data_IF_677502149715
#
_entry.id   IF_677502149715
#
_cell.length_a   1.000
_cell.length_b   1.000
_cell.length_c   1.000
_cell.angle_alpha   90.00
_cell.angle_beta   90.00
_cell.angle_gamma   90.00
#
_symmetry.space_group_name_H-M   'P 1'
#
loop_
_entity.id
_entity.type
_entity.pdbx_description
1 polymer ?
#
# COMPACT_ATOMS: atom_id res chain seq x y z
N UNK A 1 -33.09 4.56 -16.99
CA UNK A 1 -31.71 5.31 -17.35
C UNK A 1 -30.29 3.92 -16.81
N UNK A 2 -30.07 3.71 -18.08
CA UNK A 2 -29.23 2.22 -17.90
C UNK A 2 -27.84 2.54 -17.01
N UNK A 3 -27.42 3.87 -16.89
CA UNK A 3 -26.48 4.08 -15.93
C UNK A 3 -26.28 3.61 -14.41
N UNK A 4 -27.58 3.85 -14.48
CA UNK A 4 -27.67 3.68 -12.54
C UNK A 4 -27.66 2.12 -12.21
N UNK A 5 -27.69 1.35 -13.13
CA UNK A 5 -27.71 -0.42 -12.84
C UNK A 5 -25.66 -0.58 -12.87
N UNK A 6 -25.43 0.20 -13.24
CA UNK A 6 -23.93 0.14 -13.79
C UNK A 6 -22.86 -0.05 -12.57
N UNK A 7 -23.38 0.77 -11.48
CA UNK A 7 -22.13 0.87 -10.28
C UNK A 7 -22.32 -0.18 -9.94
N UNK A 8 -23.39 -1.56 -10.22
CA UNK A 8 -23.17 -2.43 -9.13
C UNK A 8 -21.93 -3.56 -10.00
N UNK A 9 -21.40 -3.60 -10.87
CA UNK A 9 -20.58 -4.63 -11.83
C UNK A 9 -19.40 -4.77 -11.76
N UNK A 10 -18.34 -3.89 -11.58
CA UNK A 10 -17.38 -3.88 -11.91
C UNK A 10 -16.26 -4.20 -10.41
N UNK A 11 -15.37 -5.39 -10.67
CA UNK A 11 -14.37 -5.46 -10.12
C UNK A 11 -13.50 -4.62 -9.66
N UNK A 12 -12.97 -4.97 -8.42
CA UNK A 12 -11.91 -4.07 -7.80
C UNK A 12 -10.50 -4.28 -7.98
N UNK A 13 -10.40 -4.13 -9.61
CA UNK A 13 -9.13 -4.56 -10.30
C UNK A 13 -8.75 -3.23 -11.35
N UNK A 14 -7.72 -3.52 -11.71
CA UNK A 14 -6.64 -2.97 -12.72
C UNK A 14 -6.79 -3.21 -14.04
N UNK A 15 -7.76 -2.95 -14.35
CA UNK A 15 -8.80 -3.71 -16.21
C UNK A 15 -8.87 -2.75 -17.05
N UNK A 16 -8.92 -3.06 -18.06
CA UNK A 16 -9.36 -2.23 -19.23
C UNK A 16 -11.02 -1.28 -19.09
N UNK A 17 -11.89 -2.93 -18.02
CA UNK A 17 -13.16 -2.34 -17.92
C UNK A 17 -13.03 -0.95 -17.28
N UNK A 18 -12.39 -1.17 -16.04
CA UNK A 18 -12.33 0.23 -14.92
C UNK A 18 -11.25 1.32 -15.64
N UNK A 19 -10.90 1.41 -16.86
CA UNK A 19 -10.23 2.25 -17.36
C UNK A 19 -11.38 2.97 -18.31
N UNK A 20 -12.47 2.20 -18.48
CA UNK A 20 -13.71 2.39 -19.48
C UNK A 20 -14.69 3.32 -18.68
N UNK A 21 -14.89 2.79 -17.68
CA UNK A 21 -16.23 3.03 -16.18
C UNK A 21 -15.11 4.43 -15.61
N UNK A 22 -13.96 4.64 -15.30
CA UNK A 22 -13.44 6.09 -15.27
C UNK A 22 -13.42 7.21 -16.54
N UNK A 23 -13.29 6.42 -17.72
CA UNK A 23 -13.45 7.49 -18.80
C UNK A 23 -15.14 7.68 -19.01
N UNK A 24 -15.92 6.90 -19.03
CA UNK A 24 -17.50 7.29 -19.24
C UNK A 24 -17.93 8.31 -17.94
N UNK A 25 -17.33 7.99 -16.28
CA UNK A 25 -17.84 8.68 -15.69
C UNK A 25 -16.93 9.77 -15.67
N UNK A 26 -16.27 10.58 -16.16
CA UNK A 26 -15.55 11.71 -16.40
C UNK A 26 -16.51 12.51 -17.63
N UNK A 27 -16.41 11.61 -18.99
CA UNK A 27 -17.40 12.41 -19.99
C UNK A 27 -18.76 12.48 -19.33
N UNK A 28 -19.40 11.49 -18.93
CA UNK A 28 -20.88 11.92 -18.54
C UNK A 28 -20.51 11.99 -16.73
N UNK A 29 -20.62 13.26 -16.25
CA UNK A 29 -20.31 13.38 -15.22
C UNK A 29 -21.09 12.75 -13.84
N UNK A 30 -19.78 12.20 -13.04
CA UNK A 30 -20.57 10.65 -12.10
C UNK A 30 -19.86 10.74 -10.75
N UNK A 31 -19.90 11.19 -10.29
CA UNK A 31 -18.85 11.01 -9.61
C UNK A 31 -18.57 9.96 -8.66
N UNK A 32 -19.78 9.43 -8.43
CA UNK A 32 -19.40 8.14 -7.36
C UNK A 32 -19.21 7.21 -8.05
N UNK A 33 -19.26 7.09 -9.76
CA UNK A 33 -18.72 5.94 -10.21
C UNK A 33 -17.19 6.26 -10.87
N UNK A 34 -16.67 7.41 -10.85
CA UNK A 34 -15.84 7.81 -11.02
C UNK A 34 -14.74 7.90 -9.92
N UNK A 35 -15.11 7.77 -8.97
CA UNK A 35 -14.11 8.33 -7.25
C UNK A 35 -14.28 6.18 -7.24
N UNK A 36 -14.83 5.47 -7.49
CA UNK A 36 -14.69 4.09 -7.38
C UNK A 36 -13.43 3.42 -8.30
N UNK A 37 -14.33 3.99 -9.78
CA UNK A 37 -13.36 3.54 -10.78
C UNK A 37 -11.64 3.86 -10.32
N UNK A 38 -11.70 5.34 -9.88
CA UNK A 38 -10.13 5.88 -9.61
C UNK A 38 -9.49 5.31 -8.18
N UNK A 39 -10.44 4.59 -7.71
CA UNK A 39 -9.79 3.62 -6.41
C UNK A 39 -9.44 2.68 -6.84
N UNK A 40 -10.11 1.95 -7.58
CA UNK A 40 -10.01 0.94 -7.94
C UNK A 40 -8.47 0.42 -8.57
N UNK A 41 -8.75 1.64 -9.67
CA UNK A 41 -7.31 1.90 -10.20
C UNK A 41 -6.05 2.36 -9.57
N UNK A 42 -6.13 3.22 -8.42
CA UNK A 42 -5.29 3.27 -7.59
C UNK A 42 -4.68 2.17 -6.72
N UNK A 43 -5.44 1.69 -6.29
CA UNK A 43 -5.51 0.61 -5.49
C UNK A 43 -3.95 -0.75 -5.91
N UNK A 44 -4.69 -0.87 -7.20
CA UNK A 44 -4.14 -1.91 -8.08
C UNK A 44 -3.37 -2.07 -9.08
N UNK A 45 -3.21 -0.50 -9.86
CA UNK A 45 -1.64 0.09 -10.50
C UNK A 45 -0.24 -0.13 -10.11
N UNK A 46 0.38 -0.76 -10.90
CA UNK A 46 1.70 -1.43 -10.54
C UNK A 46 2.88 -0.47 -11.19
N UNK A 47 2.21 0.48 -12.18
CA UNK A 47 3.07 1.33 -12.71
C UNK A 47 3.50 0.95 -14.21
N UNK A 48 2.56 0.19 -14.91
CA UNK A 48 2.21 -0.41 -15.96
C UNK A 48 1.07 0.24 -16.68
N UNK A 49 1.23 1.20 -17.39
CA UNK A 49 0.33 1.54 -17.77
C UNK A 49 -0.79 0.96 -19.07
N UNK A 50 -1.72 0.50 -19.24
CA UNK A 50 -2.24 -0.03 -19.73
C UNK A 50 -2.72 0.84 -21.02
N UNK A 51 -2.91 0.70 -22.69
CA UNK A 51 -3.10 1.50 -23.41
C UNK A 51 -4.80 2.27 -23.09
N UNK A 52 -4.26 3.25 -23.07
CA UNK A 52 -5.76 3.94 -23.14
C UNK A 52 -5.40 5.83 -23.90
N UNK A 53 -5.04 5.51 -25.24
CA UNK A 53 -4.74 6.30 -25.75
C UNK A 53 -5.96 6.53 -26.61
N UNK A 54 -6.88 5.88 -26.49
CA UNK A 54 -8.01 6.32 -27.34
C UNK A 54 -9.15 6.98 -25.73
N UNK A 55 -8.76 6.81 -24.83
CA UNK A 55 -9.52 7.36 -24.10
C UNK A 55 -8.76 9.20 -23.74
N UNK A 56 -10.35 9.30 -23.03
CA UNK A 56 -9.73 11.10 -22.31
C UNK A 56 -9.53 11.00 -21.07
N UNK A 57 -8.58 10.15 -20.40
CA UNK A 57 -8.17 9.93 -19.26
C UNK A 57 -6.38 10.84 -19.31
N UNK A 58 -5.76 11.59 -20.10
CA UNK A 58 -4.43 12.22 -19.87
C UNK A 58 -4.13 12.95 -18.76
N UNK A 59 -5.64 13.95 -18.49
CA UNK A 59 -5.12 14.76 -17.30
C UNK A 59 -5.60 13.89 -16.00
N UNK A 60 -6.26 12.28 -16.42
CA UNK A 60 -6.67 11.65 -14.79
C UNK A 60 -5.86 11.06 -14.72
N UNK A 61 -5.66 9.67 -14.96
CA UNK A 61 -4.02 8.95 -14.62
C UNK A 61 -2.62 9.42 -14.68
N UNK A 62 -1.98 10.25 -14.70
CA UNK A 62 -1.04 11.03 -14.13
C UNK A 62 -1.76 11.55 -12.64
N UNK A 63 -2.55 11.68 -11.96
CA UNK A 63 -3.27 12.45 -10.45
C UNK A 63 -3.25 11.04 -10.35
N UNK A 64 -3.81 9.77 -10.47
CA UNK A 64 -4.16 8.42 -9.84
C UNK A 64 -2.17 8.17 -9.72
N UNK A 65 -1.27 8.19 -10.98
CA UNK A 65 -0.02 7.54 -10.57
C UNK A 65 0.88 8.52 -9.57
N UNK A 66 0.61 10.28 -9.60
CA UNK A 66 1.14 10.66 -8.92
C UNK A 66 0.78 10.43 -7.05
N UNK A 67 -0.57 10.07 -6.69
CA UNK A 67 -1.04 9.48 -5.77
C UNK A 67 -0.48 8.25 -4.84
N UNK A 68 -0.21 7.33 -6.27
CA UNK A 68 0.00 5.76 -6.29
C UNK A 68 1.48 5.93 -5.64
N UNK A 69 2.30 6.57 -6.47
CA UNK A 69 4.08 6.64 -5.91
C UNK A 69 3.88 7.83 -4.46
N UNK A 70 2.61 8.58 -4.03
CA UNK A 70 2.91 9.20 -2.60
C UNK A 70 2.60 8.12 -1.27
N UNK A 71 1.67 7.24 -2.00
CA UNK A 71 1.22 6.39 -0.88
C UNK A 71 2.30 5.19 -0.66
N UNK A 72 2.90 4.73 -1.89
CA UNK A 72 4.38 3.87 -1.67
C UNK A 72 5.45 4.34 -1.20
N UNK A 73 5.70 5.75 -1.17
CA UNK A 73 6.38 6.25 -0.47
C UNK A 73 6.64 6.45 0.86
N UNK A 74 5.13 6.57 1.35
CA UNK A 74 4.88 6.27 2.64
C UNK A 74 5.71 5.14 3.43
N UNK A 75 4.90 3.87 2.66
CA UNK A 75 5.28 2.74 3.08
C UNK A 75 6.98 2.05 2.83
N UNK A 76 7.47 2.95 2.04
CA UNK A 76 8.86 2.71 2.08
C UNK A 76 9.85 3.64 2.75
N UNK A 77 8.86 4.59 3.23
CA UNK A 77 10.10 5.20 3.65
C UNK A 77 10.11 5.25 5.07
N UNK A 78 8.95 3.99 5.38
CA UNK A 78 8.55 4.34 6.78
C UNK A 78 9.89 2.87 7.19
N UNK A 79 9.77 1.59 6.08
CA UNK A 79 10.55 0.57 6.07
C UNK A 79 11.97 0.97 6.49
N UNK A 80 12.34 2.28 5.51
CA UNK A 80 13.91 2.08 5.60
C UNK A 80 14.07 3.38 7.27
N UNK A 81 13.11 3.99 7.59
CA UNK A 81 13.03 5.02 9.14
C UNK A 81 13.54 3.28 9.86
N UNK A 82 12.70 2.21 9.92
CA UNK A 82 12.64 1.05 10.90
C UNK A 82 14.55 0.75 10.85
N UNK A 83 14.74 0.66 9.33
CA UNK A 83 16.07 -0.08 9.23
C UNK A 83 17.03 0.91 9.91
N UNK A 84 16.84 2.15 9.90
CA UNK A 84 17.69 3.45 10.25
C UNK A 84 18.07 3.22 11.83
N UNK A 85 16.96 3.25 12.76
CA UNK A 85 16.46 3.68 13.96
C UNK A 85 16.38 2.52 14.77
N UNK A 86 16.07 1.06 14.32
CA UNK A 86 15.75 -0.33 15.36
C UNK A 86 17.63 -0.08 15.95
N UNK A 87 18.73 -0.03 15.19
CA UNK A 87 20.06 -0.22 16.07
C UNK A 87 20.10 0.51 17.16
N UNK A 88 19.37 1.72 17.02
CA UNK A 88 19.39 2.61 18.02
C UNK A 88 18.31 2.98 18.92
N UNK A 89 17.53 1.99 18.77
CA UNK A 89 16.08 2.40 19.38
C UNK A 89 16.15 2.47 20.56
N UNK A 90 15.87 3.76 21.22
CA UNK A 90 15.15 3.90 22.54
C UNK A 90 14.25 3.44 22.82
N UNK A 91 13.13 2.69 21.60
CA UNK A 91 11.76 2.01 21.41
C UNK A 91 11.91 0.99 22.28
N UNK A 92 11.39 1.00 23.66
CA UNK A 92 10.60 0.11 24.35
C UNK A 92 9.49 -0.65 23.66
N UNK A 93 9.73 -1.65 22.86
CA UNK A 93 8.64 -2.42 22.36
C UNK A 93 7.84 -2.90 23.94
N UNK A 94 6.34 -3.52 24.28
CA UNK A 94 5.63 -3.35 25.68
C UNK A 94 6.34 -4.38 25.72
N UNK A 95 7.07 -5.76 25.27
CA UNK A 95 7.99 -6.53 25.27
C UNK A 95 9.22 -6.45 26.33
N UNK A 96 9.84 -4.81 26.29
CA UNK A 96 10.69 -4.05 26.47
C UNK A 96 10.51 -4.16 28.33
N UNK A 97 9.23 -4.64 28.28
CA UNK A 97 8.80 -4.59 30.27
C UNK A 97 9.59 -5.48 31.18
N UNK A 98 10.47 -6.14 29.91
CA UNK A 98 11.64 -7.32 30.64
C UNK A 98 12.49 -7.01 30.58
N UNK A 99 12.67 -5.50 29.43
CA UNK A 99 14.36 -5.65 29.72
C UNK A 99 15.55 -6.07 28.32
N UNK A 100 14.46 -6.77 27.68
CA UNK A 100 15.47 -7.11 26.63
C UNK A 100 15.41 -6.41 24.87
N UNK A 101 16.81 -6.21 24.37
CA UNK A 101 16.92 -5.55 23.26
C UNK A 101 17.11 -6.72 21.94
N UNK A 102 16.39 -7.82 22.30
CA UNK A 102 16.32 -8.92 21.50
C UNK A 102 15.19 -9.00 20.15
N UNK A 103 14.08 -8.15 20.89
CA UNK A 103 13.07 -7.81 19.78
C UNK A 103 13.16 -6.83 18.43
N UNK A 104 14.40 -5.49 18.73
CA UNK A 104 14.63 -4.96 17.68
C UNK A 104 15.58 -5.53 17.12
N UNK A 105 16.42 -6.04 17.59
CA UNK A 105 17.71 -6.90 16.79
C UNK A 105 17.04 -8.09 15.95
N UNK A 106 16.32 -8.97 16.09
CA UNK A 106 15.30 -9.74 15.69
C UNK A 106 14.65 -8.86 14.30
N UNK A 107 14.05 -8.14 15.04
CA UNK A 107 13.26 -7.41 13.50
C UNK A 107 13.95 -6.53 12.43
N UNK A 108 15.39 -6.09 13.44
CA UNK A 108 16.12 -5.85 12.25
C UNK A 108 16.77 -6.44 10.98
N UNK A 109 16.95 -7.38 12.14
CA UNK A 109 17.96 -8.94 10.85
C UNK A 109 17.15 -9.27 10.04
N UNK A 110 15.46 -9.27 10.10
CA UNK A 110 14.74 -9.51 9.52
C UNK A 110 14.32 -8.84 8.05
N UNK A 111 14.27 -7.65 8.75
CA UNK A 111 13.90 -6.27 7.49
C UNK A 111 15.12 -6.31 6.64
N UNK A 112 16.20 -6.44 7.21
CA UNK A 112 17.65 -6.23 6.49
C UNK A 112 17.32 -7.56 5.40
N UNK A 113 17.12 -8.50 5.71
CA UNK A 113 17.29 -9.81 4.94
C UNK A 113 16.07 -9.48 3.60
N UNK A 114 14.69 -9.02 4.13
CA UNK A 114 13.70 -8.45 3.09
C UNK A 114 13.89 -7.41 2.64
N UNK A 115 14.97 -6.55 2.76
CA UNK A 115 14.82 -5.18 1.84
C UNK A 115 16.37 -5.72 0.91
N UNK A 116 16.70 -7.09 1.32
CA UNK A 116 18.24 -7.52 0.56
C UNK A 116 17.29 -8.13 -0.60
N UNK A 117 16.46 -9.33 -0.36
CA UNK A 117 15.97 -9.55 -1.13
C UNK A 117 15.11 -8.94 -2.10
N UNK A 118 14.41 -7.53 -1.72
CA UNK A 118 13.55 -7.07 -2.62
C UNK A 118 14.99 -6.34 -3.67
N UNK A 119 16.06 -5.64 -2.79
CA UNK A 119 17.03 -5.59 -3.95
C UNK A 119 18.09 -6.18 -4.65
N UNK A 120 17.49 -7.33 -4.53
CA UNK A 120 18.35 -8.61 -6.01
C UNK A 120 17.22 -9.40 -6.78
N UNK A 121 15.82 -8.58 -6.30
CA UNK A 121 14.46 -9.04 -7.64
C UNK A 121 14.99 -8.22 -8.56
N UNK A 122 14.22 -8.65 -9.10
CA UNK A 122 14.41 -7.96 -10.85
C UNK A 122 13.33 -6.62 -10.51
N UNK A 123 12.00 -6.58 -9.78
CA UNK A 123 11.24 -5.83 -9.85
C UNK A 123 12.11 -5.48 -8.08
N UNK A 124 13.05 -4.33 -8.39
CA UNK A 124 13.44 -3.29 -7.10
C UNK A 124 12.65 -2.43 -6.47
N UNK A 125 12.94 -2.15 -4.94
CA UNK A 125 12.21 -1.52 -4.29
C UNK A 125 12.74 0.24 -4.36
N UNK A 126 12.71 0.60 -5.66
CA UNK A 126 13.35 1.94 -6.25
C UNK A 126 12.18 2.93 -7.11
N UNK A 127 11.94 4.14 -6.67
CA UNK A 127 11.15 5.14 -7.28
C UNK A 127 11.33 4.71 -8.73
N UNK A 128 10.64 4.71 -9.59
CA UNK A 128 8.64 4.67 -9.50
C UNK A 128 8.20 3.46 -8.77
N UNK A 129 8.61 2.73 -8.32
CA UNK A 129 8.30 1.14 -7.65
C UNK A 129 7.55 0.76 -8.56
N UNK A 130 7.94 0.21 -9.95
CA UNK A 130 7.50 -0.33 -11.24
C UNK A 130 7.35 -1.98 -10.86
N UNK A 131 5.97 -2.68 -11.01
CA UNK A 131 5.58 -3.81 -10.58
C UNK A 131 4.91 -3.99 -9.21
N UNK A 132 4.54 -3.17 -8.59
CA UNK A 132 4.12 -2.69 -7.61
C UNK A 132 2.85 -1.85 -7.02
N UNK A 133 1.68 -2.14 -6.96
CA UNK A 133 0.76 -1.63 -6.78
C UNK A 133 0.64 -1.40 -4.87
N UNK A 134 -0.10 -0.32 -4.24
CA UNK A 134 -0.42 0.10 -2.93
C UNK A 134 -0.62 -1.55 -2.63
N UNK A 135 -1.70 -2.48 -3.14
CA UNK A 135 -2.60 -3.71 -2.77
C UNK A 135 -1.19 -4.64 -2.31
N UNK A 136 -0.33 -4.86 -3.32
CA UNK A 136 0.90 -5.55 -3.43
C UNK A 136 2.23 -5.08 -2.32
N UNK A 137 1.92 -4.21 -2.28
CA UNK A 137 3.06 -3.67 -1.40
C UNK A 137 2.59 -3.61 0.22
N UNK A 138 1.34 -3.25 0.60
CA UNK A 138 0.56 -3.84 1.69
C UNK A 138 1.23 -5.05 1.78
N UNK A 139 0.10 -6.09 1.01
CA UNK A 139 0.23 -7.59 1.09
C UNK A 139 1.95 -7.94 1.52
N UNK A 140 2.97 -7.42 1.02
CA UNK A 140 4.18 -7.59 0.94
C UNK A 140 4.65 -7.52 2.59
N UNK A 141 4.25 -6.64 3.10
CA UNK A 141 5.01 -6.13 4.45
C UNK A 141 3.81 -6.89 5.23
N UNK A 142 2.64 -7.09 5.01
CA UNK A 142 2.16 -8.01 6.24
C UNK A 142 2.58 -9.97 5.74
N UNK A 143 3.39 -9.97 4.41
CA UNK A 143 3.99 -11.45 4.57
C UNK A 143 5.99 -11.19 5.24
N UNK A 144 6.02 -10.07 5.60
CA UNK A 144 7.65 -10.54 6.09
C UNK A 144 7.17 -10.99 7.76
N UNK A 145 8.15 -12.08 7.43
CA UNK A 145 7.96 -13.02 8.77
C UNK A 145 7.79 -12.34 10.01
N UNK A 146 6.91 -12.71 10.67
CA UNK A 146 7.07 -12.30 12.11
C UNK A 146 8.21 -12.72 12.99
N UNK A 147 8.58 -11.48 14.02
CA UNK A 147 9.81 -12.15 14.76
C UNK A 147 8.99 -13.30 15.77
N UNK A 148 9.86 -14.82 15.53
CA UNK A 148 9.26 -15.61 16.04
C UNK A 148 9.91 -16.05 17.39
N UNK A 149 9.34 -15.36 18.82
CA UNK A 149 9.44 -15.67 20.02
C UNK A 149 8.17 -16.35 20.79
N UNK A 150 7.02 -17.44 19.79
CA UNK A 150 6.14 -17.50 19.88
C UNK A 150 6.01 -18.87 19.49
N UNK A 151 6.82 -19.88 19.41
CA UNK A 151 7.01 -21.19 19.88
C UNK A 151 6.98 -21.88 21.25
N UNK A 152 6.51 -21.51 22.84
CA UNK A 152 5.98 -21.94 23.32
C UNK A 152 4.74 -21.53 23.61
N UNK A 153 4.08 -22.63 23.83
CA UNK A 153 2.29 -22.87 23.59
C UNK A 153 1.93 -22.53 24.85
N UNK A 154 2.73 -21.53 25.78
CA UNK A 154 2.51 -21.53 27.31
C UNK A 154 2.08 -19.39 27.47
N UNK A 155 2.20 -18.76 26.52
CA UNK A 155 2.01 -17.41 26.73
C UNK A 155 1.07 -17.09 25.89
N UNK A 156 -0.09 -16.75 26.52
CA UNK A 156 -1.19 -15.64 26.26
C UNK A 156 -1.14 -14.17 25.72
N UNK A 157 0.08 -13.98 25.68
CA UNK A 157 0.53 -12.53 25.24
C UNK A 157 1.03 -12.49 23.50
N UNK A 158 0.50 -13.43 22.79
CA UNK A 158 0.41 -13.52 21.17
C UNK A 158 0.29 -12.06 20.64
N UNK A 159 -0.48 -11.13 21.33
CA UNK A 159 -0.82 -9.65 20.91
C UNK A 159 0.40 -8.77 20.86
N UNK A 160 1.17 -8.70 21.94
CA UNK A 160 2.31 -8.24 22.22
C UNK A 160 3.69 -8.51 21.99
N UNK A 161 3.64 -9.08 21.04
CA UNK A 161 4.92 -10.03 20.79
C UNK A 161 4.58 -9.69 18.95
N UNK A 162 3.64 -9.60 18.55
CA UNK A 162 3.18 -9.15 17.20
C UNK A 162 3.78 -7.23 16.99
N UNK A 163 3.36 -6.75 18.06
CA UNK A 163 4.34 -5.27 18.07
C UNK A 163 5.26 -5.04 17.79
N UNK A 164 6.05 -5.89 18.18
CA UNK A 164 7.45 -5.88 17.70
C UNK A 164 8.09 -5.91 16.60
N UNK A 165 7.41 -6.60 16.31
CA UNK A 165 7.96 -7.18 14.69
C UNK A 165 7.80 -6.06 13.27
N UNK A 166 8.27 -5.75 12.26
CA UNK A 166 8.58 -5.14 11.31
C UNK A 166 7.13 -4.65 11.29
N UNK A 167 6.28 -6.15 11.10
CA UNK A 167 4.43 -6.09 10.64
C UNK A 167 3.73 -4.91 11.47
N UNK A 168 4.16 -5.55 12.79
CA UNK A 168 3.25 -4.60 14.34
C UNK A 168 3.89 -2.98 14.00
N UNK A 169 5.19 -2.83 13.69
CA UNK A 169 5.69 -1.18 13.47
C UNK A 169 4.93 -0.90 12.08
N UNK A 170 4.88 -1.37 11.15
CA UNK A 170 4.43 -0.66 10.34
C UNK A 170 3.19 -0.37 10.32
N UNK A 171 1.93 -1.10 11.29
CA UNK A 171 0.07 -1.32 11.31
C UNK A 171 -0.27 0.13 11.03
N UNK A 172 0.26 1.36 11.59
CA UNK A 172 -0.48 2.67 11.63
C UNK A 172 -0.41 3.17 10.03
N UNK A 173 0.95 2.97 9.55
CA UNK A 173 1.14 3.23 8.42
C UNK A 173 0.42 2.66 7.30
N UNK A 174 0.27 1.69 7.37
CA UNK A 174 -0.34 0.23 6.38
C UNK A 174 -1.61 0.92 6.59
N UNK A 175 -2.28 1.13 8.00
CA UNK A 175 -3.41 1.76 8.10
C UNK A 175 -3.64 3.13 7.59
N UNK A 176 -3.00 3.85 7.56
CA UNK A 176 -3.23 5.56 7.44
C UNK A 176 -3.04 5.14 5.49
N UNK A 177 -2.66 4.27 4.76
CA UNK A 177 -1.99 4.12 3.59
C UNK A 177 -3.69 3.88 2.94
N UNK A 178 -4.56 2.81 3.73
CA UNK A 178 -5.61 2.19 3.20
C UNK A 178 -6.86 3.21 3.18
N UNK A 179 -6.85 3.94 4.36
CA UNK A 179 -7.19 4.76 4.89
C UNK A 179 -7.25 6.34 3.32
N UNK A 180 -6.15 6.46 3.29
CA UNK A 180 -6.57 7.94 2.29
C UNK A 180 -6.21 7.24 0.85
N UNK A 181 -5.94 5.77 0.69
CA UNK A 181 -6.26 5.42 -0.43
C UNK A 181 -8.15 4.93 -0.94
N UNK A 182 -8.29 4.92 0.27
CA UNK A 182 -10.14 4.46 0.20
C UNK A 182 -10.75 5.60 -0.10
N UNK A 183 -10.28 6.86 0.71
CA UNK A 183 -10.80 8.30 0.83
C UNK A 183 -10.55 9.04 -0.13
N UNK A 184 -9.50 8.52 -1.32
CA UNK A 184 -9.12 9.47 -1.97
C UNK A 184 -10.06 9.65 -3.15
N UNK A 185 -10.71 11.04 -3.78
CA UNK A 185 -11.33 11.37 -4.81
C UNK A 185 -10.05 12.43 -5.47
N UNK A 186 -11.22 12.86 -7.07
CA UNK A 186 -10.40 13.65 -7.75
C UNK A 186 -11.26 14.84 -8.19
N UNK A 187 -12.03 15.96 -7.49
CA UNK A 187 -12.83 16.80 -8.22
C UNK A 187 -13.22 16.42 -9.92
N UNK A 188 -13.66 16.13 -10.10
CA UNK A 188 -13.46 17.00 -11.94
C UNK A 188 -14.08 18.05 -11.57
N UNK A 189 -13.30 18.67 -12.12
CA UNK A 189 -13.09 20.52 -12.63
C UNK A 189 -13.80 20.06 -14.01
N UNK A 190 -14.94 21.04 -13.82
CA UNK A 190 -15.73 21.50 -14.92
C UNK A 190 -15.08 21.95 -16.40
N UNK A 191 -13.73 22.19 -16.22
CA UNK A 191 -13.65 23.38 -16.98
C UNK A 191 -12.64 22.65 -17.90
N UNK A 192 -13.49 22.41 -19.18
CA UNK A 192 -13.56 22.17 -20.94
C UNK A 192 -14.41 23.06 -21.57
#
# INVERSE_FOLDING_TARGET
MWYKNMSTEFDDEYSHQTLLWLSVSWVLPNQEVFDRAAQGILKHMDGQQLNADNLPLHGVLPKIEEKRLELLNQIVRKLYYLHDTLPDSDYSCDWHKFGSPTCDSIALSILVRELDRLGSSDRRLVAPFNGYSIMSMIQLVNDIPESIAATTEEYDHYHDVSVCSVRGRMRHVLGDVKTKMNSWTLDLDYNV
#
